data_IF_560656340254
#
_entry.id   IF_560656340254
#
_cell.length_a   1.000
_cell.length_b   1.000
_cell.length_c   1.000
_cell.angle_alpha   90.00
_cell.angle_beta   90.00
_cell.angle_gamma   90.00
#
_symmetry.space_group_name_H-M   'P 1'
#
loop_
_entity.id
_entity.type
_entity.pdbx_description
1 polymer ?
#
# COMPACT_ATOMS: atom_id res chain seq x y z
N UNK A 1 13.09 -19.78 -5.70
CA UNK A 1 12.23 -19.92 -4.47
C UNK A 1 11.17 -19.10 -4.13
N UNK A 2 9.76 -19.77 -4.48
CA UNK A 2 8.63 -19.50 -5.01
C UNK A 2 8.20 -18.51 -3.44
N UNK A 3 7.30 -17.38 -3.53
CA UNK A 3 6.68 -16.63 -2.31
C UNK A 3 5.36 -16.97 -2.30
N UNK A 4 4.98 -17.42 -1.08
CA UNK A 4 3.87 -17.49 -0.69
C UNK A 4 3.49 -16.81 0.51
N UNK A 5 2.34 -15.88 0.55
CA UNK A 5 1.90 -14.98 1.40
C UNK A 5 0.64 -15.38 1.96
N UNK A 6 1.12 -14.99 3.71
CA UNK A 6 -0.42 -15.51 4.21
C UNK A 6 -0.58 -14.37 4.92
N UNK A 7 -1.71 -13.89 5.42
CA UNK A 7 -1.97 -12.78 6.09
C UNK A 7 -2.62 -13.36 7.22
N UNK A 8 -1.40 -13.27 8.40
CA UNK A 8 -2.01 -13.64 9.86
C UNK A 8 -1.27 -12.79 10.66
N UNK A 9 -1.90 -11.99 11.61
CA UNK A 9 -2.14 -10.67 12.14
C UNK A 9 -0.47 -10.52 13.16
N UNK A 10 0.24 -12.24 13.09
CA UNK A 10 1.08 -12.26 14.11
C UNK A 10 2.48 -12.87 13.51
N UNK A 11 2.37 -13.71 13.15
CA UNK A 11 3.46 -14.47 12.81
C UNK A 11 3.49 -15.39 11.11
N UNK A 12 4.29 -13.92 10.02
CA UNK A 12 4.59 -14.34 8.41
C UNK A 12 5.36 -16.23 8.84
N UNK A 13 4.89 -17.06 8.68
CA UNK A 13 6.12 -17.98 8.31
C UNK A 13 5.85 -18.32 6.95
N UNK A 14 6.96 -18.02 6.40
CA UNK A 14 6.95 -18.25 5.20
C UNK A 14 7.02 -20.07 4.65
N UNK A 15 5.93 -20.55 4.03
CA UNK A 15 5.72 -21.74 3.26
C UNK A 15 6.60 -22.09 1.66
N UNK A 16 7.13 -22.91 1.96
CA UNK A 16 7.73 -23.18 0.73
C UNK A 16 6.57 -23.67 0.07
N UNK A 17 6.73 -23.64 -1.24
CA UNK A 17 6.19 -24.41 -2.62
C UNK A 17 5.61 -25.87 -2.11
N UNK A 18 7.08 -27.11 -2.21
CA UNK A 18 6.80 -28.03 -1.61
C UNK A 18 6.30 -28.46 -0.36
N UNK A 19 6.11 -27.74 0.89
CA UNK A 19 5.75 -28.25 1.69
C UNK A 19 3.86 -27.78 1.98
N UNK A 20 3.53 -26.53 0.97
CA UNK A 20 2.28 -26.71 1.13
C UNK A 20 1.99 -28.09 -0.17
N UNK A 21 2.42 -28.30 -1.10
CA UNK A 21 2.43 -29.40 -1.49
C UNK A 21 2.47 -31.29 -1.12
N UNK A 22 3.67 -31.07 -0.25
CA UNK A 22 3.34 -32.52 0.70
C UNK A 22 2.58 -33.01 1.36
N UNK A 23 1.40 -31.96 1.75
CA UNK A 23 0.45 -31.82 3.06
C UNK A 23 0.95 -32.33 4.25
N UNK A 24 2.01 -31.31 4.40
CA UNK A 24 2.70 -30.94 5.78
C UNK A 24 1.31 -30.31 6.49
N UNK A 25 1.06 -31.17 8.13
CA UNK A 25 0.34 -30.86 8.73
C UNK A 25 0.95 -29.85 9.17
N UNK A 26 0.15 -28.57 8.87
CA UNK A 26 -0.11 -27.24 9.57
C UNK A 26 -0.95 -27.51 10.69
N UNK A 27 -0.58 -27.14 11.95
CA UNK A 27 -1.27 -27.26 13.38
C UNK A 27 -2.16 -26.16 13.30
N UNK A 28 -3.58 -26.67 12.87
CA UNK A 28 -4.61 -25.78 12.54
C UNK A 28 -5.13 -24.93 13.88
N UNK A 29 -4.39 -25.09 15.15
CA UNK A 29 -4.22 -24.03 16.29
C UNK A 29 -3.22 -22.74 15.79
N UNK A 30 -2.25 -22.85 14.44
CA UNK A 30 -1.46 -21.56 14.24
C UNK A 30 -2.47 -20.93 12.88
N UNK A 31 -3.47 -21.38 12.72
CA UNK A 31 -4.60 -20.64 11.76
C UNK A 31 -6.05 -20.02 12.55
N UNK A 32 -5.85 -20.28 13.78
CA UNK A 32 -6.91 -19.59 14.87
C UNK A 32 -6.17 -18.43 15.88
N UNK A 33 -6.52 -16.99 14.83
CA UNK A 33 -7.13 -16.38 15.89
C UNK A 33 -7.25 -15.05 15.50
N UNK A 34 -8.76 -14.33 15.01
CA UNK A 34 -9.19 -13.17 15.19
C UNK A 34 -9.85 -13.10 14.05
N UNK A 35 -11.33 -13.41 14.51
CA UNK A 35 -11.95 -12.37 13.77
C UNK A 35 -12.88 -12.28 12.28
N UNK A 36 -13.71 -12.60 11.99
CA UNK A 36 -15.17 -12.69 11.21
C UNK A 36 -14.20 -12.37 9.67
N UNK A 37 -14.59 -13.36 8.79
CA UNK A 37 -13.87 -13.75 7.81
C UNK A 37 -14.41 -14.98 7.01
N UNK A 38 -14.68 -15.64 5.99
CA UNK A 38 -15.40 -16.58 5.61
C UNK A 38 -14.05 -17.89 5.47
N UNK A 39 -14.13 -18.39 6.26
CA UNK A 39 -13.28 -19.95 6.42
C UNK A 39 -13.06 -20.49 4.92
N UNK A 40 -12.17 -20.14 4.19
CA UNK A 40 -12.27 -20.92 3.31
C UNK A 40 -11.08 -22.67 3.59
N UNK A 41 -12.07 -23.52 3.87
CA UNK A 41 -11.11 -24.88 4.30
C UNK A 41 -11.14 -25.39 2.78
N UNK A 42 -9.48 -25.43 2.88
CA UNK A 42 -8.87 -26.04 1.97
C UNK A 42 -8.97 -27.59 2.10
N UNK A 43 -9.99 -28.54 1.93
CA UNK A 43 -10.03 -30.05 1.63
C UNK A 43 -9.43 -30.41 1.03
N UNK A 44 -7.98 -30.68 0.84
CA UNK A 44 -6.72 -31.91 0.85
C UNK A 44 -7.75 -32.81 0.71
N UNK A 45 -8.75 -32.99 -0.62
CA UNK A 45 -8.64 -34.97 -0.62
C UNK A 45 -7.38 -35.08 -1.84
N UNK A 46 -6.82 -36.13 -1.54
CA UNK A 46 -5.88 -36.93 -1.96
C UNK A 46 -5.97 -37.10 -3.83
N UNK A 47 -5.65 -35.83 -4.38
CA UNK A 47 -5.88 -35.35 -6.01
C UNK A 47 -4.14 -36.22 -6.22
N UNK A 48 -3.90 -36.44 -6.87
CA UNK A 48 -2.23 -36.54 -7.22
C UNK A 48 -1.99 -35.53 -7.71
N UNK A 49 -1.07 -34.71 -7.29
CA UNK A 49 0.08 -33.67 -7.59
C UNK A 49 0.18 -32.72 -8.47
N UNK A 50 0.14 -33.68 -9.78
CA UNK A 50 0.49 -33.66 -10.78
C UNK A 50 -0.56 -33.29 -11.72
N UNK A 51 -1.77 -33.43 -11.41
CA UNK A 51 -3.04 -33.87 -11.86
C UNK A 51 -3.87 -32.13 -11.59
N UNK A 52 -3.55 -31.51 -9.99
CA UNK A 52 -3.75 -30.74 -9.81
C UNK A 52 -3.23 -29.49 -10.21
N UNK A 53 -1.97 -29.73 -10.53
CA UNK A 53 -0.92 -28.32 -11.23
C UNK A 53 -1.25 -28.44 -12.58
N UNK A 54 -1.73 -28.95 -13.55
CA UNK A 54 -1.81 -29.41 -14.80
C UNK A 54 -3.30 -28.46 -14.43
N UNK A 55 -4.20 -29.11 -14.21
CA UNK A 55 -6.02 -28.39 -13.92
C UNK A 55 -6.09 -26.80 -13.94
N UNK A 56 -5.14 -26.85 -12.65
CA UNK A 56 -5.49 -25.56 -12.20
C UNK A 56 -4.26 -24.51 -13.24
N UNK A 57 -3.50 -24.62 -13.95
CA UNK A 57 -2.82 -23.89 -14.69
C UNK A 57 -3.35 -23.61 -16.34
N UNK A 58 -4.50 -25.21 -16.56
CA UNK A 58 -5.08 -24.54 -17.88
C UNK A 58 -6.32 -23.94 -17.69
N UNK A 59 -6.69 -23.95 -16.70
CA UNK A 59 -7.75 -23.32 -16.32
C UNK A 59 -7.43 -21.62 -16.30
N UNK A 60 -6.29 -21.04 -15.68
CA UNK A 60 -5.74 -20.14 -15.60
C UNK A 60 -4.86 -19.55 -17.40
N UNK A 61 -4.59 -20.45 -17.94
CA UNK A 61 -4.35 -19.92 -19.08
C UNK A 61 -5.47 -20.15 -20.13
N UNK A 62 -6.27 -20.84 -19.67
CA UNK A 62 -7.85 -20.50 -20.76
C UNK A 62 -8.57 -19.13 -20.49
N UNK A 63 -8.64 -18.76 -18.95
CA UNK A 63 -8.92 -17.30 -18.35
C UNK A 63 -8.24 -16.23 -19.32
N UNK A 64 -6.97 -16.06 -19.36
CA UNK A 64 -6.22 -15.57 -19.86
C UNK A 64 -6.49 -15.32 -21.77
N UNK A 65 -6.66 -16.34 -22.32
CA UNK A 65 -6.91 -16.76 -23.29
C UNK A 65 -8.88 -15.98 -23.87
N UNK A 66 -9.30 -16.16 -23.40
CA UNK A 66 -10.34 -16.02 -22.82
C UNK A 66 -10.90 -14.18 -22.81
N UNK A 67 -9.86 -13.54 -21.78
CA UNK A 67 -9.46 -11.90 -21.35
C UNK A 67 -9.07 -11.90 -22.91
N UNK A 68 -8.18 -12.09 -23.39
CA UNK A 68 -7.17 -11.44 -24.89
C UNK A 68 -7.77 -11.45 -26.24
N UNK A 69 -9.23 -12.53 -26.26
CA UNK A 69 -10.17 -12.64 -27.15
C UNK A 69 -11.40 -11.38 -26.96
N UNK A 70 -11.84 -11.61 -25.58
CA UNK A 70 -12.73 -10.75 -25.52
C UNK A 70 -12.28 -8.86 -25.28
N UNK A 71 -10.75 -8.61 -25.33
CA UNK A 71 -10.52 -7.45 -25.34
C UNK A 71 -8.96 -6.91 -26.50
N UNK A 72 -9.88 -7.58 -27.37
CA UNK A 72 -8.75 -7.94 -28.42
C UNK A 72 -7.98 -6.76 -29.30
N UNK A 73 -9.73 -5.44 -29.47
CA UNK A 73 -9.64 -4.32 -29.96
C UNK A 73 -8.75 -3.48 -29.44
N UNK A 74 -8.83 -3.39 -27.56
CA UNK A 74 -8.17 -2.86 -26.94
C UNK A 74 -6.78 -2.79 -26.84
N UNK A 75 -6.49 -4.25 -26.48
CA UNK A 75 -4.94 -4.53 -26.27
C UNK A 75 -4.13 -4.66 -27.60
N UNK A 76 -4.53 -4.58 -29.07
CA UNK A 76 -3.99 -4.85 -30.69
C UNK A 76 -4.16 -3.18 -31.01
N UNK A 77 -4.52 -1.47 -30.23
CA UNK A 77 -5.08 -0.72 -30.17
C UNK A 77 -4.09 0.06 -30.49
N UNK A 78 -3.93 0.25 -31.70
CA UNK A 78 -2.34 1.17 -32.21
C UNK A 78 -1.55 2.30 -31.50
N UNK A 79 -2.94 3.00 -30.90
CA UNK A 79 -2.37 4.06 -30.13
C UNK A 79 -2.86 4.22 -28.69
N UNK A 80 -2.58 3.69 -28.11
CA UNK A 80 -2.58 3.36 -26.09
C UNK A 80 -3.20 5.32 -25.77
N UNK A 81 -2.57 6.02 -26.03
CA UNK A 81 -2.75 7.16 -25.97
C UNK A 81 -3.76 7.43 -25.84
N UNK A 82 -4.26 7.45 -26.33
CA UNK A 82 -5.94 8.35 -27.21
C UNK A 82 -7.22 7.11 -25.97
N UNK A 83 -6.70 6.01 -25.77
CA UNK A 83 -7.51 5.76 -24.82
C UNK A 83 -7.78 6.12 -23.26
N UNK A 84 -6.99 7.31 -23.20
CA UNK A 84 -7.11 7.86 -21.89
C UNK A 84 -7.26 9.36 -22.06
N UNK A 85 -7.95 9.98 -20.89
CA UNK A 85 -7.72 11.35 -20.68
C UNK A 85 -6.55 11.94 -20.02
N UNK A 86 -6.24 12.98 -19.93
CA UNK A 86 -5.07 13.32 -19.96
C UNK A 86 -4.91 14.59 -18.66
N UNK A 87 -4.78 14.79 -17.95
CA UNK A 87 -5.19 16.00 -16.90
C UNK A 87 -3.74 15.60 -15.58
N UNK A 88 -3.67 16.99 -14.86
CA UNK A 88 -2.17 17.33 -14.24
C UNK A 88 -3.41 17.66 -12.59
N UNK A 89 -2.59 16.96 -11.46
CA UNK A 89 -3.40 17.53 -10.33
C UNK A 89 -2.38 18.10 -9.29
N UNK A 90 -2.48 19.22 -8.53
CA UNK A 90 -1.32 19.94 -7.43
C UNK A 90 -0.89 18.65 -6.79
N UNK A 91 0.34 18.67 -6.35
CA UNK A 91 0.87 17.71 -5.14
C UNK A 91 0.65 18.12 -3.93
N UNK A 92 0.40 17.91 -3.18
CA UNK A 92 0.34 18.76 -1.70
C UNK A 92 1.71 19.51 -1.35
N UNK A 93 2.90 19.17 -1.79
CA UNK A 93 4.23 20.05 -1.53
C UNK A 93 4.74 20.17 -2.40
N UNK A 94 5.19 21.49 -2.68
CA UNK A 94 6.05 22.07 -3.89
C UNK A 94 5.50 22.40 -4.64
N UNK A 95 4.66 22.72 -5.12
CA UNK A 95 3.73 23.08 -6.03
C UNK A 95 3.94 22.47 -7.54
N UNK A 96 4.75 21.08 -7.12
CA UNK A 96 4.73 20.38 -8.79
C UNK A 96 3.47 19.42 -9.06
N UNK A 97 3.12 19.82 -10.22
CA UNK A 97 1.68 18.56 -10.61
C UNK A 97 2.12 16.84 -10.83
N UNK A 98 1.33 16.68 -10.96
CA UNK A 98 1.23 15.30 -11.04
C UNK A 98 0.01 14.91 -12.10
N UNK A 99 0.82 13.96 -13.37
CA UNK A 99 -0.01 13.72 -14.44
C UNK A 99 -0.84 12.41 -13.96
N UNK A 100 -2.20 12.65 -14.50
CA UNK A 100 -2.85 11.14 -14.06
C UNK A 100 -3.61 11.10 -16.03
N UNK A 101 -3.44 10.05 -15.73
CA UNK A 101 -3.67 8.81 -16.89
C UNK A 101 -5.17 8.37 -17.00
N UNK A 102 -6.59 8.86 -17.19
CA UNK A 102 -7.62 8.33 -16.23
C UNK A 102 -8.32 7.16 -17.60
N UNK A 103 -8.09 6.17 -17.77
CA UNK A 103 -8.52 5.30 -18.66
C UNK A 103 -9.82 5.38 -19.28
N UNK A 104 -10.27 5.64 -20.20
CA UNK A 104 -11.94 5.28 -20.73
C UNK A 104 -12.42 4.37 -20.25
N UNK A 105 -13.43 4.35 -20.40
CA UNK A 105 -14.60 3.23 -19.73
C UNK A 105 -14.65 1.86 -19.71
N UNK A 106 -14.10 1.65 -21.41
CA UNK A 106 -13.75 0.22 -21.80
C UNK A 106 -12.85 -0.08 -21.05
N UNK A 107 -11.92 0.52 -21.20
CA UNK A 107 -10.37 0.06 -20.73
C UNK A 107 -10.23 0.06 -19.64
N UNK A 108 -11.05 1.06 -18.81
CA UNK A 108 -11.37 0.93 -17.65
C UNK A 108 -11.70 -0.39 -16.67
N UNK A 109 -13.03 -0.64 -17.94
CA UNK A 109 -13.31 -2.30 -16.68
C UNK A 109 -12.50 -2.86 -17.51
N UNK A 110 -11.87 -3.07 -18.51
CA UNK A 110 -11.08 -4.07 -18.72
C UNK A 110 -9.38 -4.41 -17.99
N UNK A 111 -9.19 -3.21 -17.37
CA UNK A 111 -8.42 -3.45 -16.42
C UNK A 111 -8.51 -3.50 -14.89
N UNK A 112 -10.19 -3.13 -14.99
CA UNK A 112 -10.36 -4.06 -13.35
C UNK A 112 -10.73 -5.51 -13.22
N UNK A 113 -11.32 -5.66 -14.16
CA UNK A 113 -11.36 -7.03 -14.90
C UNK A 113 -10.16 -8.29 -14.81
N UNK A 114 -8.51 -7.57 -15.63
CA UNK A 114 -7.76 -8.11 -15.82
C UNK A 114 -7.26 -8.06 -13.98
N UNK A 115 -7.33 -7.20 -13.34
CA UNK A 115 -7.00 -7.33 -11.96
C UNK A 115 -7.81 -8.18 -11.05
N UNK A 116 -9.22 -8.25 -11.10
CA UNK A 116 -9.63 -9.25 -10.08
C UNK A 116 -9.72 -10.66 -10.58
N UNK A 117 -9.18 -11.00 -12.06
CA UNK A 117 -9.14 -12.78 -12.54
C UNK A 117 -7.56 -13.11 -11.82
N UNK A 118 -7.02 -11.65 -12.18
CA UNK A 118 -5.49 -12.05 -11.45
C UNK A 118 -5.59 -12.75 -9.30
N UNK A 119 -5.93 -11.66 -9.37
CA UNK A 119 -6.42 -10.99 -7.79
C UNK A 119 -7.01 -12.70 -7.37
N UNK A 120 -8.01 -13.15 -8.21
CA UNK A 120 -8.40 -14.20 -7.65
C UNK A 120 -8.03 -15.64 -8.54
N UNK A 121 -6.35 -15.61 -8.46
CA UNK A 121 -5.62 -16.65 -8.38
C UNK A 121 -4.18 -17.00 -7.14
N UNK A 122 -4.50 -15.59 -6.41
CA UNK A 122 -2.94 -15.68 -5.46
C UNK A 122 -4.04 -15.65 -4.18
N UNK A 123 -3.44 -16.18 -3.06
CA UNK A 123 -3.52 -16.35 -1.92
C UNK A 123 -3.48 -14.67 -1.45
N UNK A 124 -2.61 -13.82 -1.86
CA UNK A 124 -2.01 -12.82 -1.02
C UNK A 124 -1.83 -12.05 -2.19
N UNK A 125 -1.93 -10.99 -2.77
CA UNK A 125 -1.48 -10.37 -3.93
C UNK A 125 -0.23 -8.97 -3.20
N UNK A 126 0.18 -8.94 -1.87
CA UNK A 126 0.79 -8.40 -1.66
C UNK A 126 1.55 -8.89 -0.21
N UNK A 127 2.40 -8.21 0.06
CA UNK A 127 3.27 -8.37 0.92
C UNK A 127 2.85 -7.59 2.10
N UNK A 128 3.43 -8.62 3.25
CA UNK A 128 2.13 -8.09 4.98
C UNK A 128 2.95 -6.58 5.31
N UNK A 129 4.10 -6.29 4.98
CA UNK A 129 4.62 -4.78 5.10
C UNK A 129 3.91 -3.56 3.80
N UNK A 130 3.57 -3.96 3.21
CA UNK A 130 2.70 -2.92 2.11
C UNK A 130 1.08 -2.97 2.80
N UNK A 131 1.09 -1.18 2.53
CA UNK A 131 -0.40 -0.81 3.42
C UNK A 131 -1.25 0.27 2.41
N UNK A 132 -0.22 0.47 1.11
CA UNK A 132 -0.75 1.48 -0.05
C UNK A 132 -1.86 0.35 -0.86
N UNK A 133 -3.17 0.83 -0.78
CA UNK A 133 -3.63 -0.21 -1.75
C UNK A 133 -4.35 -1.20 -1.47
N UNK A 134 -4.37 -1.67 -0.17
CA UNK A 134 -4.36 -2.59 0.50
C UNK A 134 -5.49 -2.63 1.15
N UNK A 135 -6.79 -3.45 0.72
CA UNK A 135 -8.02 -3.38 1.38
C UNK A 135 -8.05 -3.45 3.14
N UNK A 136 -8.88 -2.59 4.04
CA UNK A 136 -8.90 -2.98 5.30
C UNK A 136 -7.81 -2.23 6.51
N UNK A 137 -6.35 -1.57 5.02
CA UNK A 137 -5.28 -0.61 5.79
C UNK A 137 -5.39 0.52 5.39
N UNK A 138 -5.01 1.11 6.11
CA UNK A 138 -4.97 2.58 6.15
C UNK A 138 -3.51 3.46 6.58
N UNK A 139 -3.01 4.11 6.35
CA UNK A 139 -1.87 5.51 6.85
C UNK A 139 -1.86 4.94 8.18
N UNK A 140 -2.93 5.19 9.15
CA UNK A 140 -2.57 4.83 10.52
C UNK A 140 -1.99 3.31 11.02
N UNK A 141 -2.88 2.50 10.14
CA UNK A 141 -2.68 1.33 10.38
C UNK A 141 -0.85 1.27 10.27
N UNK A 142 -0.39 1.29 9.33
CA UNK A 142 1.12 1.22 9.14
C UNK A 142 1.99 2.42 10.14
N UNK A 143 1.42 3.26 10.80
CA UNK A 143 2.04 4.36 11.86
C UNK A 143 1.84 2.85 13.21
N UNK A 144 0.82 2.17 13.45
CA UNK A 144 0.63 1.81 14.26
C UNK A 144 1.55 0.27 14.27
N UNK A 145 1.79 -0.34 13.42
CA UNK A 145 2.89 -1.34 13.49
C UNK A 145 4.25 -0.57 14.12
N UNK A 146 4.57 0.52 13.20
CA UNK A 146 6.02 1.30 14.07
C UNK A 146 5.91 1.89 15.40
N UNK A 147 4.55 1.94 15.71
CA UNK A 147 3.96 2.29 17.70
C UNK A 147 4.06 1.00 18.74
N UNK A 148 3.84 -0.40 17.79
CA UNK A 148 3.72 -1.79 18.17
C UNK A 148 5.36 -1.91 18.38
N UNK A 149 5.84 -1.41 17.55
CA UNK A 149 7.68 -1.85 17.88
C UNK A 149 8.24 -1.02 18.68
N UNK A 150 7.42 -0.05 19.79
CA UNK A 150 8.17 1.16 20.46
C UNK A 150 9.21 1.98 19.93
N UNK A 151 9.09 1.99 18.94
CA UNK A 151 10.40 1.97 17.65
C UNK A 151 10.60 3.87 18.18
N UNK A 152 12.00 4.23 18.41
CA UNK A 152 12.84 5.23 18.85
C UNK A 152 13.36 6.37 17.83
N UNK A 153 13.65 5.17 16.57
CA UNK A 153 14.52 5.86 15.29
C UNK A 153 13.89 5.34 14.01
N UNK A 154 13.78 6.49 13.22
CA UNK A 154 13.15 6.04 11.99
C UNK A 154 13.74 6.67 10.76
N UNK A 155 13.52 5.62 9.90
CA UNK A 155 13.99 6.15 8.24
C UNK A 155 12.77 6.28 7.24
N UNK A 156 12.95 7.10 6.49
CA UNK A 156 12.42 7.52 5.03
C UNK A 156 13.24 7.05 4.34
N UNK A 157 12.61 6.45 3.00
CA UNK A 157 13.25 6.30 1.76
C UNK A 157 12.20 6.75 0.66
N UNK A 158 12.42 7.04 -0.39
CA UNK A 158 11.49 7.38 -1.47
C UNK A 158 12.08 6.74 -2.75
N UNK A 159 11.13 5.88 -3.85
CA UNK A 159 11.07 5.45 -4.81
C UNK A 159 11.24 6.45 -6.23
N UNK A 160 12.11 6.56 -6.92
CA UNK A 160 12.16 7.95 -7.90
C UNK A 160 11.04 7.39 -9.11
N UNK A 161 10.52 7.90 -9.62
CA UNK A 161 9.52 7.49 -10.93
C UNK A 161 9.02 5.91 -10.50
N UNK A 162 8.32 5.60 -9.32
CA UNK A 162 8.02 4.22 -9.41
C UNK A 162 6.86 4.13 -10.48
N UNK A 163 6.25 4.50 -10.58
CA UNK A 163 4.77 4.38 -11.91
C UNK A 163 5.39 4.12 -13.01
N UNK A 164 5.48 5.41 -13.35
CA UNK A 164 6.10 5.68 -14.98
C UNK A 164 7.40 4.78 -15.13
N UNK A 165 8.24 4.48 -14.74
CA UNK A 165 9.52 3.67 -15.09
C UNK A 165 8.93 2.02 -14.85
N UNK A 166 8.29 1.77 -14.07
CA UNK A 166 7.87 0.38 -13.73
C UNK A 166 7.62 0.03 -15.39
N UNK A 167 8.40 -1.32 -16.12
CA UNK A 167 8.32 -1.59 -17.19
C UNK A 167 7.58 -2.90 -17.18
N UNK A 168 6.61 -3.38 -18.53
CA UNK A 168 6.34 -5.00 -17.94
C UNK A 168 7.14 -5.97 -18.35
N UNK A 169 8.77 -5.83 -18.44
CA UNK A 169 9.93 -6.76 -19.00
C UNK A 169 9.87 -6.55 -17.34
N UNK A 170 10.54 -5.95 -16.12
CA UNK A 170 10.39 -5.98 -15.07
C UNK A 170 9.06 -6.55 -14.28
N UNK A 171 8.48 -6.13 -14.21
CA UNK A 171 6.97 -6.99 -13.74
C UNK A 171 6.52 -8.64 -13.93
N UNK A 172 7.21 -8.89 -15.34
CA UNK A 172 7.29 -10.11 -15.71
C UNK A 172 8.20 -10.81 -14.82
N UNK A 173 9.51 -10.18 -14.59
CA UNK A 173 10.76 -10.69 -14.47
C UNK A 173 10.15 -11.08 -13.09
N UNK A 174 9.65 -10.21 -12.30
CA UNK A 174 9.44 -10.58 -10.61
C UNK A 174 8.26 -11.18 -10.29
N UNK A 175 7.45 -11.64 -11.70
CA UNK A 175 6.50 -12.87 -11.46
C UNK A 175 6.89 -14.08 -11.57
N UNK A 176 8.27 -14.33 -12.44
CA UNK A 176 8.59 -15.33 -12.27
C UNK A 176 9.13 -15.69 -10.86
N UNK A 177 9.21 -15.45 -10.05
CA UNK A 177 9.34 -15.87 -8.71
C UNK A 177 8.10 -15.84 -7.69
N UNK A 178 7.08 -15.50 -8.22
CA UNK A 178 5.74 -15.43 -7.98
C UNK A 178 4.88 -16.36 -8.21
N UNK A 179 3.77 -17.07 -6.78
CA UNK A 179 3.17 -18.06 -7.43
C UNK A 179 2.06 -17.53 -7.57
N UNK A 180 1.25 -17.96 -8.20
CA UNK A 180 0.78 -18.89 -9.79
C UNK A 180 1.61 -18.58 -10.79
N UNK A 181 1.79 -16.92 -10.92
CA UNK A 181 2.53 -16.51 -12.18
C UNK A 181 4.02 -17.38 -13.03
N UNK A 182 4.70 -17.82 -11.76
CA UNK A 182 6.20 -18.79 -11.70
C UNK A 182 5.68 -19.94 -13.20
N UNK A 183 4.81 -20.58 -12.47
CA UNK A 183 3.33 -21.91 -13.12
C UNK A 183 3.42 -21.12 -14.79
N UNK A 184 2.63 -20.51 -14.83
CA UNK A 184 2.48 -19.65 -15.81
C UNK A 184 3.32 -19.11 -16.73
N UNK A 185 4.53 -18.44 -16.27
CA UNK A 185 5.39 -17.84 -17.17
C UNK A 185 6.55 -19.05 -17.50
N UNK A 186 6.60 -20.37 -16.96
CA UNK A 186 7.17 -21.41 -17.57
C UNK A 186 6.63 -22.16 -19.02
N UNK A 187 5.41 -22.45 -18.73
CA UNK A 187 4.29 -22.67 -19.61
C UNK A 187 4.42 -21.63 -21.00
N UNK A 188 4.92 -21.96 -22.17
CA UNK A 188 5.36 -20.98 -23.88
C UNK A 188 3.57 -20.56 -23.90
N UNK A 189 2.65 -21.06 -23.66
CA UNK A 189 1.32 -20.86 -24.08
C UNK A 189 1.00 -19.68 -23.33
N UNK A 190 1.06 -20.27 -21.65
CA UNK A 190 0.74 -19.26 -20.84
C UNK A 190 1.70 -17.80 -20.48
N UNK A 191 2.78 -18.15 -20.59
CA UNK A 191 3.47 -16.76 -21.17
C UNK A 191 3.58 -15.82 -22.24
N UNK A 192 3.29 -16.30 -23.51
CA UNK A 192 2.24 -15.57 -24.17
C UNK A 192 1.43 -14.44 -24.09
N UNK A 193 0.10 -15.49 -23.58
CA UNK A 193 -1.20 -15.32 -23.16
C UNK A 193 -0.85 -14.06 -22.28
N UNK A 194 -0.33 -14.05 -21.32
CA UNK A 194 0.08 -13.16 -19.74
C UNK A 194 0.88 -12.29 -20.50
N UNK A 195 1.66 -12.37 -20.88
CA UNK A 195 2.09 -10.92 -21.45
C UNK A 195 1.16 -10.10 -22.12
N UNK A 196 0.71 -10.59 -23.20
CA UNK A 196 -0.55 -10.33 -23.81
C UNK A 196 -1.74 -9.74 -23.43
N UNK A 197 -1.84 -10.23 -22.26
CA UNK A 197 -3.31 -9.20 -21.32
C UNK A 197 -2.32 -8.33 -20.24
N UNK A 198 -1.45 -8.44 -20.00
CA UNK A 198 -0.64 -7.90 -18.99
C UNK A 198 -0.44 -6.06 -20.06
N UNK A 199 -0.07 -6.15 -21.53
CA UNK A 199 0.62 -5.31 -22.62
C UNK A 199 -0.44 -4.13 -22.44
N UNK A 200 -1.70 -4.77 -21.76
CA UNK A 200 -3.11 -3.75 -21.71
C UNK A 200 -2.97 -2.43 -20.83
N UNK A 201 -1.68 -2.43 -19.78
CA UNK A 201 -1.83 -2.01 -18.77
C UNK A 201 -0.86 -1.14 -18.67
N UNK A 202 0.26 -1.06 -19.71
CA UNK A 202 1.08 -0.41 -19.72
C UNK A 202 1.32 0.96 -20.67
N UNK A 203 1.26 2.04 -20.50
CA UNK A 203 1.61 3.33 -21.82
C UNK A 203 2.81 3.80 -21.43
N UNK A 204 3.42 4.11 -22.59
CA UNK A 204 4.71 4.49 -22.54
C UNK A 204 5.71 3.93 -21.96
N UNK A 205 5.40 2.59 -22.21
CA UNK A 205 6.39 1.56 -21.64
C UNK A 205 6.51 1.55 -20.24
N UNK A 206 5.47 2.27 -19.36
CA UNK A 206 5.14 2.67 -17.85
C UNK A 206 4.39 1.99 -17.27
N UNK A 207 3.56 2.08 -16.30
CA UNK A 207 2.50 2.09 -15.28
C UNK A 207 1.76 3.70 -15.58
N UNK A 208 0.77 3.66 -15.61
CA UNK A 208 -0.06 5.04 -15.72
C UNK A 208 -0.53 5.03 -14.20
N UNK A 209 -0.83 6.37 -14.23
CA UNK A 209 -1.21 7.04 -12.53
C UNK A 209 -2.84 7.13 -13.34
N UNK A 210 -3.93 6.26 -12.30
CA UNK A 210 -4.63 7.04 -12.42
C UNK A 210 -6.03 5.64 -12.75
N UNK A 211 -5.82 4.68 -13.27
CA UNK A 211 -6.15 3.26 -13.38
C UNK A 211 -6.25 2.21 -12.18
N UNK A 212 -6.83 1.53 -12.47
CA UNK A 212 -7.61 0.58 -11.14
C UNK A 212 -6.88 -0.62 -11.02
N UNK A 213 -5.68 -1.05 -12.01
CA UNK A 213 -4.78 -1.57 -12.51
C UNK A 213 -3.40 -1.71 -11.70
N UNK A 214 -2.81 -0.55 -11.86
CA UNK A 214 -1.53 -0.09 -11.68
C UNK A 214 -1.14 -0.43 -10.33
N UNK A 215 -1.91 0.15 -9.12
CA UNK A 215 -1.65 0.08 -7.60
C UNK A 215 -1.90 -1.52 -7.43
N UNK A 216 -2.75 -2.68 -7.87
CA UNK A 216 -2.51 -3.85 -8.08
C UNK A 216 -1.35 -4.69 -8.50
N UNK A 217 -0.99 -3.99 -9.61
CA UNK A 217 0.61 -4.85 -10.64
C UNK A 217 1.64 -4.57 -9.16
N UNK A 218 1.93 -3.03 -8.76
CA UNK A 218 2.56 -2.92 -7.97
C UNK A 218 3.15 -3.25 -6.25
N UNK A 219 1.83 -3.74 -5.94
CA UNK A 219 2.10 -4.64 -4.74
C UNK A 219 2.79 -6.28 -5.47
N UNK A 220 2.06 -6.71 -6.28
CA UNK A 220 2.44 -8.28 -6.72
C UNK A 220 3.46 -7.58 -6.68
N UNK A 221 4.38 -7.05 -8.03
CA UNK A 221 5.89 -6.81 -8.20
C UNK A 221 6.74 -7.06 -7.37
N UNK A 222 6.00 -5.97 -6.26
CA UNK A 222 7.04 -5.99 -5.00
C UNK A 222 7.03 -6.95 -4.32
N UNK A 223 6.56 -7.56 -4.24
CA UNK A 223 6.53 -9.44 -2.98
C UNK A 223 8.01 -10.14 -2.99
N UNK A 224 8.46 -10.24 -4.18
CA UNK A 224 10.25 -10.49 -3.74
C UNK A 224 11.00 -9.50 -3.52
N UNK A 225 10.91 -8.03 -3.58
CA UNK A 225 11.69 -7.09 -3.14
C UNK A 225 11.48 -7.06 -1.67
N UNK A 226 9.76 -7.05 -1.25
CA UNK A 226 9.42 -6.98 0.39
C UNK A 226 10.42 -7.93 0.62
N UNK A 227 10.09 -8.99 0.35
CA UNK A 227 10.79 -10.39 1.32
C UNK A 227 12.49 -10.31 1.33
N UNK A 228 13.21 -10.14 0.09
CA UNK A 228 14.19 -9.75 0.32
C UNK A 228 14.79 -8.38 1.21
N UNK A 229 13.59 -7.98 1.60
CA UNK A 229 14.36 -6.46 2.04
C UNK A 229 14.07 -6.43 4.07
N UNK A 230 13.23 -7.21 3.91
CA UNK A 230 12.67 -7.69 4.90
C UNK A 230 13.36 -8.60 5.87
N UNK A 231 14.10 -9.42 4.65
CA UNK A 231 15.06 -10.24 5.58
C UNK A 231 16.57 -9.45 5.57
N UNK A 232 17.19 -8.85 4.98
CA UNK A 232 18.15 -8.01 5.14
C UNK A 232 17.93 -7.04 6.44
N UNK A 233 16.54 -6.39 6.63
CA UNK A 233 16.25 -5.83 8.18
C UNK A 233 16.46 -6.78 8.95
N UNK A 234 16.03 -7.94 9.25
CA UNK A 234 16.30 -8.59 10.31
C UNK A 234 17.77 -8.97 10.38
N UNK A 235 18.36 -9.46 9.29
CA UNK A 235 19.95 -9.88 9.24
C UNK A 235 20.62 -8.32 9.55
N UNK A 236 20.58 -7.27 9.40
CA UNK A 236 21.17 -5.77 9.99
C UNK A 236 21.51 -5.97 11.26
N UNK A 237 20.67 -6.26 12.36
CA UNK A 237 20.63 -6.23 13.96
C UNK A 237 21.18 -8.21 14.43
N UNK A 238 21.16 -8.82 14.08
CA UNK A 238 21.42 -9.79 13.80
C UNK A 238 22.87 -10.18 14.34
N UNK A 239 23.24 -10.56 15.54
CA UNK A 239 24.64 -10.45 16.40
C UNK A 239 25.13 -9.29 16.67
N UNK A 240 24.35 -8.18 17.10
CA UNK A 240 24.90 -7.64 17.56
C UNK A 240 24.84 -7.25 18.78
N UNK A 241 25.38 -6.18 19.64
CA UNK A 241 25.34 -6.63 21.39
C UNK A 241 25.26 -4.59 21.67
N UNK A 242 24.39 -4.71 22.21
CA UNK A 242 24.77 -3.45 23.23
C UNK A 242 26.07 -2.87 24.15
N UNK A 243 26.32 -2.02 24.33
CA UNK A 243 27.88 -2.10 24.87
C UNK A 243 27.82 -2.78 26.24
N UNK A 244 26.97 -3.45 26.84
CA UNK A 244 26.94 -4.49 28.37
C UNK A 244 27.13 -5.85 27.57
N UNK A 245 27.29 -5.73 26.19
CA UNK A 245 27.60 -7.04 25.67
C UNK A 245 26.21 -7.76 25.82
N UNK A 246 25.18 -7.54 26.13
CA UNK A 246 23.75 -7.75 25.96
C UNK A 246 23.42 -8.08 24.27
N UNK A 247 22.78 -9.39 23.53
CA UNK A 247 22.10 -9.14 22.33
C UNK A 247 21.07 -8.11 22.07
N UNK A 248 21.70 -7.61 20.66
CA UNK A 248 20.28 -6.69 20.29
C UNK A 248 19.36 -7.62 19.82
N UNK A 249 18.01 -7.91 20.70
CA UNK A 249 16.86 -8.78 19.83
C UNK A 249 16.46 -7.65 18.98
N UNK A 250 15.85 -6.49 19.19
CA UNK A 250 15.02 -5.64 19.03
C UNK A 250 15.09 -5.41 16.75
N UNK A 251 14.35 -5.51 16.49
CA UNK A 251 14.13 -5.97 14.80
C UNK A 251 13.77 -4.38 14.40
N UNK A 252 14.06 -4.41 13.19
CA UNK A 252 14.02 -3.11 12.41
C UNK A 252 12.22 -3.44 11.65
N UNK A 253 11.68 -2.80 12.01
CA UNK A 253 10.48 -2.53 11.82
C UNK A 253 10.03 -2.02 10.50
N UNK A 254 9.41 -2.61 9.56
CA UNK A 254 9.43 -2.12 7.80
C UNK A 254 7.88 -2.05 7.42
N UNK A 255 7.79 -1.01 7.06
CA UNK A 255 6.34 -0.52 6.19
C UNK A 255 6.55 -0.08 4.56
N UNK A 256 5.76 -0.69 4.02
CA UNK A 256 5.78 -0.10 2.61
C UNK A 256 4.56 0.68 2.00
N UNK A 257 4.44 2.04 1.53
CA UNK A 257 3.01 2.53 1.24
C UNK A 257 3.45 3.33 -0.32
N UNK A 258 3.41 2.19 -1.52
CA UNK A 258 3.45 2.26 -2.27
C UNK A 258 5.01 2.63 -3.08
N UNK A 259 5.17 4.06 -2.80
CA UNK A 259 6.77 4.23 -3.29
C UNK A 259 7.58 4.87 -1.93
N UNK A 260 6.83 4.84 -1.06
CA UNK A 260 7.15 5.35 0.13
C UNK A 260 7.55 4.03 1.12
N UNK A 261 8.83 3.71 1.66
CA UNK A 261 9.78 2.73 2.38
C UNK A 261 9.63 3.82 4.27
N UNK A 262 9.26 2.72 4.90
CA UNK A 262 9.28 3.80 5.84
C UNK A 262 9.83 2.36 7.10
N UNK A 263 10.86 2.60 7.74
CA UNK A 263 11.80 1.72 8.67
C UNK A 263 11.76 2.64 9.64
N UNK A 264 12.21 1.63 10.92
CA UNK A 264 12.01 2.26 12.30
C UNK A 264 12.74 1.14 13.74
N UNK A 265 13.03 1.66 14.22
CA UNK A 265 14.14 0.49 15.60
C UNK A 265 13.67 1.28 16.67
N UNK A 266 13.49 0.72 17.98
CA UNK A 266 13.94 0.85 19.47
C UNK A 266 14.95 1.51 19.61
N UNK A 267 16.26 0.96 19.04
CA UNK A 267 17.90 0.98 18.86
C UNK A 267 18.05 1.71 18.00
N UNK A 268 19.47 2.28 18.06
CA UNK A 268 20.35 2.88 16.96
C UNK A 268 20.37 2.02 16.00
N UNK A 269 20.32 2.22 14.68
CA UNK A 269 20.45 1.59 13.05
C UNK A 269 21.39 2.36 12.31
N UNK A 270 22.03 1.63 11.40
CA UNK A 270 23.18 2.98 10.76
C UNK A 270 22.56 2.76 9.35
N UNK A 271 21.51 4.01 8.69
CA UNK A 271 20.50 4.14 7.99
C UNK A 271 20.99 4.60 6.66
N UNK A 272 22.53 4.80 7.09
CA UNK A 272 23.35 5.17 5.59
C UNK A 272 23.91 3.66 5.22
N UNK A 273 24.12 2.57 5.75
CA UNK A 273 24.25 1.57 5.40
C UNK A 273 23.11 0.80 5.24
N UNK A 274 21.96 0.69 5.71
CA UNK A 274 20.54 0.31 4.73
C UNK A 274 20.13 0.78 3.65
N UNK A 275 20.75 2.34 3.15
CA UNK A 275 20.34 3.19 1.97
C UNK A 275 21.31 1.96 1.10
N UNK A 276 22.58 2.17 1.37
CA UNK A 276 23.56 1.32 0.90
C UNK A 276 23.33 -0.15 0.02
N UNK A 277 22.74 -0.94 1.12
CA UNK A 277 22.09 -2.36 0.56
C UNK A 277 20.92 -2.37 -0.11
N UNK A 278 20.00 -1.13 -0.18
CA UNK A 278 18.77 -1.19 -0.51
C UNK A 278 18.79 -0.54 -1.72
N UNK A 279 20.02 0.86 -2.45
CA UNK A 279 20.68 0.63 -3.39
C UNK A 279 21.19 -0.44 -4.27
N UNK A 280 21.77 -1.39 -3.95
CA UNK A 280 23.15 -2.83 -4.42
C UNK A 280 21.24 -3.42 -4.66
N UNK A 281 20.26 -3.94 -3.60
CA UNK A 281 19.15 -4.92 -4.10
C UNK A 281 18.64 -4.31 -5.37
N UNK A 282 18.13 -3.15 -5.07
CA UNK A 282 17.65 -2.94 -6.74
C UNK A 282 18.46 -2.92 -8.12
N UNK A 283 19.76 -2.94 -7.51
CA UNK A 283 20.35 -2.82 -9.15
C UNK A 283 20.11 -4.61 -9.26
N UNK A 284 20.51 -5.35 -7.98
CA UNK A 284 20.59 -6.69 -8.31
C UNK A 284 19.18 -7.36 -9.55
N UNK A 285 18.01 -6.76 -8.52
CA UNK A 285 17.12 -6.93 -9.35
C UNK A 285 16.67 -6.64 -10.56
N UNK A 286 17.83 -5.40 -11.37
CA UNK A 286 17.75 -4.78 -12.29
C UNK A 286 15.85 -3.48 -11.91
N UNK A 287 15.72 -2.97 -10.70
CA UNK A 287 14.91 -2.25 -10.50
C UNK A 287 14.79 -0.85 -12.10
N UNK A 288 13.80 -0.84 -12.49
CA UNK A 288 13.79 0.27 -13.49
C UNK A 288 13.39 1.83 -12.93
N UNK A 289 13.32 1.55 -11.53
CA UNK A 289 13.70 2.91 -10.68
C UNK A 289 14.14 2.76 -9.36
N UNK A 290 14.67 4.04 -9.10
CA UNK A 290 16.17 4.58 -8.31
C UNK A 290 15.40 5.02 -7.25
N UNK A 291 15.97 5.08 -6.18
CA UNK A 291 16.09 5.52 -4.34
C UNK A 291 16.55 6.95 -4.64
N UNK A 292 15.40 8.11 -4.31
CA UNK A 292 15.34 9.24 -4.17
C UNK A 292 16.23 9.79 -3.05
N UNK A 293 17.60 9.48 -2.79
CA UNK A 293 18.36 9.80 -1.93
C UNK A 293 18.56 11.36 -1.31
N UNK A 294 18.09 12.55 -1.91
CA UNK A 294 17.39 13.47 -1.61
C UNK A 294 16.17 13.90 -0.36
N UNK A 295 15.27 12.72 -0.57
CA UNK A 295 14.13 12.68 -0.14
C UNK A 295 14.36 11.82 1.59
N UNK A 296 15.63 11.16 1.25
CA UNK A 296 15.97 10.05 2.49
C UNK A 296 16.17 11.17 3.75
N UNK A 297 15.37 10.73 4.88
CA UNK A 297 14.94 11.17 6.02
C UNK A 297 15.12 10.69 7.03
N UNK A 298 15.98 10.45 8.12
CA UNK A 298 16.36 10.37 9.59
C UNK A 298 16.02 10.97 10.84
N UNK A 299 15.39 10.21 11.68
CA UNK A 299 14.79 11.36 12.42
C UNK A 299 14.38 10.27 13.83
N UNK A 300 13.83 11.24 15.10
CA UNK A 300 13.63 10.45 16.34
C UNK A 300 12.47 10.40 16.79
N UNK A 301 11.94 9.93 17.62
CA UNK A 301 10.68 10.10 18.82
C UNK A 301 10.71 11.75 19.02
N UNK A 302 11.65 12.40 19.84
CA UNK A 302 11.79 13.48 20.45
C UNK A 302 12.05 14.15 19.05
N UNK A 303 12.21 14.26 17.90
CA UNK A 303 12.33 15.21 16.59
C UNK A 303 11.05 15.03 15.74
N UNK A 304 11.74 14.89 14.42
CA UNK A 304 10.65 15.27 12.90
C UNK A 304 10.62 13.26 12.68
N UNK A 305 9.75 12.45 12.93
CA UNK A 305 9.45 11.35 12.35
C UNK A 305 7.59 11.22 11.60
N UNK A 306 8.01 11.91 10.92
CA UNK A 306 6.41 12.21 10.31
C UNK A 306 6.71 10.66 9.62
N UNK A 307 5.57 10.01 8.92
CA UNK A 307 5.10 8.88 8.48
C UNK A 307 4.02 9.17 7.73
N UNK A 308 3.91 9.41 6.48
CA UNK A 308 2.63 9.14 5.71
C UNK A 308 1.72 10.08 6.53
N UNK A 309 2.29 11.59 6.66
CA UNK A 309 1.37 12.79 7.39
C UNK A 309 0.90 12.48 8.80
N UNK A 310 1.48 11.81 9.46
CA UNK A 310 1.16 11.11 11.04
C UNK A 310 2.99 10.71 11.72
N UNK A 311 2.88 10.97 12.98
CA UNK A 311 3.76 10.94 13.51
C UNK A 311 3.28 10.67 14.58
N UNK A 312 4.73 10.29 15.39
CA UNK A 312 4.26 9.45 17.12
C UNK A 312 5.27 10.49 18.33
N UNK A 313 4.39 10.44 19.03
CA UNK A 313 4.54 12.00 19.72
C UNK A 313 5.87 11.26 20.63
N UNK A 314 6.51 12.11 21.57
CA UNK A 314 7.24 11.65 23.20
C UNK A 314 6.89 10.73 24.03
N UNK A 315 5.49 10.25 24.19
CA UNK A 315 4.52 9.29 24.67
C UNK A 315 4.55 8.17 24.16
N UNK A 316 4.73 8.16 22.89
CA UNK A 316 4.39 6.88 21.61
C UNK A 316 3.09 7.20 21.48
N UNK A 317 2.15 8.30 21.12
CA UNK A 317 1.15 8.11 20.48
C UNK A 317 1.06 8.89 19.20
N UNK A 318 0.45 8.55 18.67
CA UNK A 318 -0.09 8.80 16.93
C UNK A 318 -0.70 10.08 17.36
N UNK A 319 -0.08 11.15 16.18
CA UNK A 319 -0.79 12.74 16.38
C UNK A 319 -0.57 12.99 14.82
N UNK A 320 -1.57 13.71 14.41
CA UNK A 320 -1.29 14.53 13.07
C UNK A 320 -0.32 16.22 13.11
N UNK A 321 -0.57 15.88 14.69
CA UNK A 321 0.83 16.95 15.08
C UNK A 321 0.58 18.25 15.61
N UNK A 322 1.24 19.10 15.80
CA UNK A 322 0.64 20.31 16.25
C UNK A 322 0.36 21.47 15.46
N UNK A 323 0.78 21.44 14.11
CA UNK A 323 0.93 22.31 13.50
C UNK A 323 -0.69 21.99 12.76
N UNK A 324 -1.26 20.63 12.50
CA UNK A 324 -2.77 20.67 12.05
C UNK A 324 -4.02 20.52 13.36
N UNK A 325 -3.06 20.72 14.15
CA UNK A 325 -4.25 20.66 15.49
C UNK A 325 -4.41 22.81 15.77
N UNK A 326 -3.31 22.82 15.38
CA UNK A 326 -3.52 24.68 15.38
C UNK A 326 -4.65 24.95 14.17
N UNK A 327 -4.06 24.47 12.75
CA UNK A 327 -5.13 24.70 11.77
C UNK A 327 -6.56 23.93 12.21
N UNK A 328 -6.35 23.31 12.48
CA UNK A 328 -8.29 22.52 12.91
C UNK A 328 -9.00 23.79 13.94
N UNK A 329 -8.06 24.44 14.84
CA UNK A 329 -8.26 25.13 15.74
C UNK A 329 -9.05 26.41 15.25
N UNK A 330 -8.15 27.10 14.32
CA UNK A 330 -8.36 28.28 13.98
C UNK A 330 -9.67 27.95 12.70
N UNK A 331 -9.43 26.59 11.73
CA UNK A 331 -10.39 26.43 10.81
C UNK A 331 -11.69 26.44 11.47
N UNK A 332 -12.33 25.81 12.63
CA UNK A 332 -13.79 25.71 13.55
C UNK A 332 -13.70 27.32 14.34
N UNK A 333 -12.83 27.94 14.48
CA UNK A 333 -13.06 29.37 15.04
C UNK A 333 -13.61 29.94 13.88
N UNK A 334 -12.73 30.20 12.50
CA UNK A 334 -13.27 30.80 11.64
C UNK A 334 -14.84 30.36 10.93
N UNK A 335 -15.05 29.25 11.19
CA UNK A 335 -16.30 28.62 10.67
C UNK A 335 -17.48 28.88 11.59
N UNK A 336 -16.87 28.59 12.88
CA UNK A 336 -18.18 29.57 13.89
C UNK A 336 -18.65 31.20 13.45
N UNK A 337 -17.23 31.82 13.24
CA UNK A 337 -17.62 33.59 13.50
C UNK A 337 -18.19 33.58 12.40
N UNK A 338 -18.11 32.72 10.78
CA UNK A 338 -18.65 33.41 9.54
C UNK A 338 -19.87 33.15 9.97
N UNK A 339 -20.57 32.18 9.94
CA UNK A 339 -21.47 31.17 9.96
C UNK A 339 -22.65 32.07 11.39
N UNK A 340 -22.38 32.83 11.84
CA UNK A 340 -22.53 33.58 12.89
C UNK A 340 -22.79 35.20 12.07
N UNK A 341 -22.17 35.41 11.33
CA UNK A 341 -22.23 36.88 10.76
C UNK A 341 -22.88 36.59 9.48
N UNK A 342 -23.73 35.01 9.02
CA UNK A 342 -24.72 35.24 7.92
C UNK A 342 -23.33 34.38 6.53
N UNK A 343 -22.14 34.86 6.86
CA UNK A 343 -21.26 34.30 5.60
C UNK A 343 -21.24 33.00 5.78
N UNK A 344 -21.86 32.55 4.27
CA UNK A 344 -21.95 30.92 4.16
C UNK A 344 -20.28 30.60 3.70
N UNK A 345 -19.97 29.44 3.54
CA UNK A 345 -18.86 28.39 2.98
C UNK A 345 -19.17 27.90 2.09
N UNK A 346 -18.96 27.41 0.50
CA UNK A 346 -19.06 26.77 -0.38
C UNK A 346 -19.18 25.43 -0.13
N UNK A 347 -19.96 24.38 -0.89
CA UNK A 347 -19.91 23.11 -0.67
C UNK A 347 -18.44 22.44 -0.54
N UNK A 348 -17.67 22.83 -1.37
CA UNK A 348 -16.44 22.33 -1.47
C UNK A 348 -15.53 22.20 -0.34
N UNK A 349 -15.55 23.81 0.47
CA UNK A 349 -15.07 23.52 1.52
C UNK A 349 -15.67 23.17 2.63
N UNK A 350 -16.75 23.07 2.87
CA UNK A 350 -17.21 22.51 3.59
C UNK A 350 -16.79 20.65 3.68
N UNK A 351 -17.09 20.24 2.77
CA UNK A 351 -16.55 18.78 2.24
C UNK A 351 -15.25 18.42 2.81
N UNK A 352 -14.18 19.42 2.30
CA UNK A 352 -12.72 19.56 2.84
C UNK A 352 -12.88 19.17 4.19
N UNK A 353 -13.58 20.37 5.06
CA UNK A 353 -13.60 20.62 6.63
C UNK A 353 -13.94 19.33 7.14
N UNK A 354 -15.02 18.84 6.96
CA UNK A 354 -16.14 17.78 7.57
C UNK A 354 -14.72 16.51 7.22
N UNK A 355 -14.13 16.11 6.19
CA UNK A 355 -13.03 15.26 5.63
C UNK A 355 -12.11 14.95 6.49
N UNK A 356 -11.60 17.03 7.04
CA UNK A 356 -10.32 16.67 7.78
C UNK A 356 -10.84 16.53 9.18
N UNK A 357 -11.59 17.03 9.79
CA UNK A 357 -12.38 16.35 10.77
C UNK A 357 -12.62 15.13 11.31
N UNK A 358 -13.03 14.31 9.93
CA UNK A 358 -13.66 12.70 10.16
C UNK A 358 -12.39 11.53 10.51
N UNK A 359 -10.89 12.59 9.50
CA UNK A 359 -9.75 12.17 9.65
C UNK A 359 -9.08 12.09 11.20
N UNK A 360 -8.94 13.20 11.70
CA UNK A 360 -8.06 13.86 12.79
C UNK A 360 -8.69 12.95 13.90
N UNK A 361 -10.32 12.94 13.76
CA UNK A 361 -11.21 12.01 14.76
C UNK A 361 -10.75 10.33 14.48
N UNK A 362 -10.29 10.10 13.63
CA UNK A 362 -9.96 8.95 13.75
C UNK A 362 -8.91 8.26 13.73
N UNK A 363 -7.64 9.62 13.68
CA UNK A 363 -6.71 9.00 14.51
C UNK A 363 -6.27 9.52 15.77
N UNK A 364 -6.81 10.92 16.46
CA UNK A 364 -6.85 11.32 17.84
C UNK A 364 -8.07 11.69 18.44
N UNK A 365 -8.69 10.71 18.65
CA UNK A 365 -10.38 10.58 18.98
C UNK A 365 -10.65 11.38 20.05
N UNK A 366 -9.89 11.33 21.03
CA UNK A 366 -9.81 11.55 22.58
C UNK A 366 -9.06 13.07 22.56
N UNK A 367 -8.76 13.27 21.80
CA UNK A 367 -7.81 15.06 21.57
C UNK A 367 -8.72 15.73 20.91
N UNK A 368 -9.07 15.48 19.58
CA UNK A 368 -9.78 16.05 18.73
C UNK A 368 -11.72 15.98 19.33
N UNK A 369 -11.95 14.80 19.97
CA UNK A 369 -13.36 15.30 20.50
C UNK A 369 -13.24 16.44 21.50
N UNK A 370 -12.21 16.57 22.43
CA UNK A 370 -11.96 17.70 23.32
C UNK A 370 -11.53 19.11 22.99
N UNK A 371 -11.47 19.00 21.73
CA UNK A 371 -11.33 20.48 21.29
C UNK A 371 -12.53 20.55 20.36
N UNK A 372 -13.15 19.42 19.82
CA UNK A 372 -14.75 19.83 19.16
C UNK A 372 -15.82 19.99 20.60
N UNK A 373 -15.74 19.61 21.28
CA UNK A 373 -16.71 19.80 22.83
C UNK A 373 -16.20 21.25 23.32
N UNK A 374 -15.07 21.49 23.35
CA UNK A 374 -14.52 23.25 23.90
C UNK A 374 -15.28 24.53 22.81
N UNK A 375 -14.91 24.28 21.38
CA UNK A 375 -15.60 25.37 20.30
C UNK A 375 -17.37 25.02 20.66
N UNK A 376 -17.85 24.05 20.53
CA UNK A 376 -19.38 24.09 20.92
C UNK A 376 -19.78 24.23 22.18
N UNK A 377 -18.79 24.75 23.58
CA UNK A 377 -19.66 25.22 24.30
C UNK A 377 -19.48 26.56 24.59
N UNK A 378 -18.42 27.06 23.68
CA UNK A 378 -17.90 28.30 22.87
C UNK A 378 -19.17 29.27 22.71
N UNK A 379 -19.71 28.20 21.44
CA UNK A 379 -20.37 29.20 20.55
C UNK A 379 -21.79 28.56 20.78
N UNK A 380 -21.96 27.83 21.81
CA UNK A 380 -23.45 27.00 21.83
C UNK A 380 -24.09 26.34 20.99
N UNK A 381 -23.55 25.97 20.10
CA UNK A 381 -24.01 24.98 18.67
C UNK A 381 -22.89 23.70 18.39
N UNK A 382 -23.52 22.67 17.81
CA UNK A 382 -23.00 21.52 17.38
C UNK A 382 -22.41 21.53 16.19
N UNK A 383 -21.27 21.60 16.20
CA UNK A 383 -19.62 21.41 15.22
C UNK A 383 -20.16 20.98 13.79
N UNK A 384 -20.66 18.87 14.12
CA UNK A 384 -20.94 18.35 13.19
C UNK A 384 -22.33 18.74 12.44
N UNK A 385 -23.37 18.94 13.59
CA UNK A 385 -24.73 19.08 13.15
C UNK A 385 -24.62 20.39 12.13
N UNK A 386 -23.91 21.67 12.59
CA UNK A 386 -24.02 22.62 11.64
C UNK A 386 -23.07 22.65 10.42
N UNK A 387 -22.43 21.71 10.64
CA UNK A 387 -21.55 21.75 8.74
C UNK A 387 -22.58 20.42 8.29
N UNK A 388 -23.33 20.07 8.72
CA UNK A 388 -24.12 18.60 8.06
C UNK A 388 -25.62 19.66 7.41
N UNK A 389 -26.21 20.34 8.11
CA UNK A 389 -27.22 21.39 8.25
C UNK A 389 -26.55 22.16 6.78
N UNK A 390 -25.57 22.92 6.61
CA UNK A 390 -25.15 23.78 5.61
C UNK A 390 -24.59 22.61 4.77
N UNK A 391 -24.06 21.61 4.21
CA UNK A 391 -24.39 20.75 3.42
C UNK A 391 -25.56 20.55 2.76
N UNK A 392 -26.90 20.36 3.76
CA UNK A 392 -27.67 19.77 2.83
C UNK A 392 -28.53 20.89 1.72
N UNK A 393 -28.56 20.54 0.23
CA UNK A 393 -29.58 21.14 -0.25
C UNK A 393 -30.34 21.74 0.06
N UNK A 394 -30.82 23.29 -0.30
CA UNK A 394 -32.06 23.67 0.20
C UNK A 394 -33.08 23.16 -0.56
N UNK A 395 -33.76 22.44 0.37
CA UNK A 395 -35.70 22.18 -0.27
C UNK A 395 -35.96 23.59 -1.09
N UNK A 396 -36.05 23.23 -2.61
CA UNK A 396 -36.29 24.10 -3.34
C UNK A 396 -37.99 24.92 -3.04
#
# INVERSE_FOLDING_TARGET
MVYITYNTPETVRQITFEELMLGVDIPLDSLRSGGHGSTRTVVCSKVPERIMKITYLDAMISQLKMFNTCYKDLIDYPNKWELYDHFEIPKKTGGKMRPIDAPHPELKKALAQLKDMMSGWMFADHHTCAFAYVNGRSTKDAVIKHQRFRSWYFCHFDFHGFFPSTTLRFVLKQMEEIYPFNLILEDPIGRRELRRALSLAFLNNGLPQGTPFSPFITNVMMIPFDHKFARLLNEFQSGKCNPDGTPITDRICYTRYADDIHISCRVFFNYRKVERELIAMLHELDAPFTLNTEKTHFGTRAGRNWMLGLMLNKDGDITVGYRNHKILKSTIETYFKDRRNGKKWDEEDLQKFRGNISYYLSVEPATIAGVIQKYNAKYGADLLTCISNDLKPKAA
#
